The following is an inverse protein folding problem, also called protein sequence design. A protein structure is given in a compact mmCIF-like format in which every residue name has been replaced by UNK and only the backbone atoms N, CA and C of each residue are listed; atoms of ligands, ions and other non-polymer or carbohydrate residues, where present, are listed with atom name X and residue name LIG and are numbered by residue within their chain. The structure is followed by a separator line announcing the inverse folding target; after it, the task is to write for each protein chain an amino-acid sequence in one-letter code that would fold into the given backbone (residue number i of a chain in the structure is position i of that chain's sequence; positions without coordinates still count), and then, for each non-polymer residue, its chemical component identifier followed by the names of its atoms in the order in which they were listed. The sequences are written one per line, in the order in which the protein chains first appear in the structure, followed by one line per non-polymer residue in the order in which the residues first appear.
data_IF_141517160337
#
_entry.id   IF_141517160337
#
_cell.length_a   1.000
_cell.length_b   1.000
_cell.length_c   1.000
_cell.angle_alpha   90.00
_cell.angle_beta   90.00
_cell.angle_gamma   90.00
#
_symmetry.space_group_name_H-M   'P 1'
#
loop_
_entity.id
_entity.type
_entity.pdbx_description
1 polymer ?
#
# COMPACT_ATOMS: atom_id res chain seq x y z
N UNK A 1 34.47 -20.19 -16.78
CA UNK A 1 32.94 -19.77 -17.16
C UNK A 1 32.39 -18.29 -16.84
N UNK A 2 32.67 -17.86 -17.31
CA UNK A 2 32.31 -16.09 -17.19
C UNK A 2 30.65 -16.32 -17.73
N UNK A 3 29.70 -16.49 -16.51
CA UNK A 3 28.45 -16.63 -16.48
C UNK A 3 27.91 -15.21 -17.03
N UNK A 4 27.03 -15.48 -18.24
CA UNK A 4 26.09 -14.52 -18.87
C UNK A 4 25.14 -13.65 -17.41
N UNK A 5 25.89 -12.89 -17.87
CA UNK A 5 25.42 -11.51 -16.13
C UNK A 5 23.94 -10.86 -17.57
N UNK A 6 22.84 -11.85 -17.37
CA UNK A 6 21.28 -11.28 -18.16
C UNK A 6 21.49 -9.96 -17.36
N UNK A 7 20.84 -9.47 -17.76
CA UNK A 7 20.60 -7.87 -17.68
C UNK A 7 18.85 -7.81 -16.80
N UNK A 8 19.16 -7.24 -15.50
CA UNK A 8 17.98 -7.35 -14.99
C UNK A 8 17.04 -6.29 -15.71
N UNK A 9 17.27 -5.71 -16.67
CA UNK A 9 16.60 -4.97 -17.26
C UNK A 9 15.71 -5.95 -18.17
N UNK A 10 16.65 -6.96 -18.93
CA UNK A 10 15.68 -7.76 -20.22
C UNK A 10 14.83 -8.84 -19.19
N UNK A 11 15.39 -9.61 -18.17
CA UNK A 11 14.77 -10.01 -17.16
C UNK A 11 13.44 -9.45 -16.88
N UNK A 12 13.41 -8.34 -16.03
CA UNK A 12 12.33 -7.77 -16.43
C UNK A 12 11.21 -7.62 -17.40
N UNK A 13 11.83 -7.08 -18.23
CA UNK A 13 11.08 -7.02 -19.66
C UNK A 13 10.53 -8.44 -20.17
N UNK A 14 11.03 -9.45 -19.86
CA UNK A 14 10.62 -10.94 -20.08
C UNK A 14 9.60 -10.78 -19.16
N UNK A 15 9.46 -11.04 -17.68
CA UNK A 15 8.35 -10.94 -16.22
C UNK A 15 6.99 -10.03 -16.93
N UNK A 16 7.50 -8.50 -17.17
CA UNK A 16 6.02 -7.85 -17.88
C UNK A 16 5.66 -8.08 -19.08
N UNK A 17 6.41 -8.62 -19.77
CA UNK A 17 5.57 -9.64 -21.41
C UNK A 17 4.68 -10.55 -21.16
N UNK A 18 4.89 -10.82 -19.86
CA UNK A 18 3.72 -12.46 -19.48
C UNK A 18 3.10 -12.12 -18.49
N UNK A 19 3.22 -11.09 -17.94
CA UNK A 19 2.44 -10.20 -16.68
C UNK A 19 0.58 -10.74 -16.93
N UNK A 20 0.00 -11.13 -18.10
CA UNK A 20 -0.84 -11.36 -18.39
C UNK A 20 -1.07 -12.75 -18.13
N UNK A 21 0.02 -13.53 -18.08
CA UNK A 21 -0.07 -15.14 -17.85
C UNK A 21 -0.84 -15.06 -16.50
N UNK A 22 -2.06 -16.02 -16.29
CA UNK A 22 -2.84 -16.15 -15.04
C UNK A 22 -1.99 -16.36 -13.77
N UNK A 23 -0.73 -17.05 -14.10
CA UNK A 23 0.03 -18.04 -13.00
C UNK A 23 1.03 -17.03 -12.40
N UNK A 24 1.77 -15.85 -13.31
CA UNK A 24 2.71 -14.83 -13.21
C UNK A 24 1.46 -13.73 -12.52
N UNK A 25 0.33 -12.93 -12.92
CA UNK A 25 -0.13 -12.55 -12.58
C UNK A 25 -0.75 -13.05 -11.23
N UNK A 26 -1.29 -14.09 -10.92
CA UNK A 26 -1.92 -14.57 -9.40
C UNK A 26 -0.37 -14.39 -8.66
N UNK A 27 0.69 -14.79 -8.92
CA UNK A 27 2.12 -14.69 -7.95
C UNK A 27 2.29 -13.09 -7.72
N UNK A 28 2.21 -11.97 -8.70
CA UNK A 28 2.92 -11.27 -8.61
C UNK A 28 1.64 -9.97 -7.73
N UNK A 29 0.68 -10.40 -7.84
CA UNK A 29 -1.03 -10.14 -6.72
C UNK A 29 -0.37 -10.86 -5.40
N UNK A 30 0.26 -11.95 -4.93
CA UNK A 30 0.33 -12.37 -3.81
C UNK A 30 1.41 -11.32 -3.17
N UNK A 31 3.04 -11.71 -4.20
CA UNK A 31 3.56 -10.64 -3.57
C UNK A 31 3.01 -9.33 -3.51
N UNK A 32 2.39 -8.41 -3.86
CA UNK A 32 1.68 -7.42 -3.86
C UNK A 32 1.12 -7.19 -3.08
N UNK A 33 0.34 -7.76 -2.42
CA UNK A 33 -0.28 -8.25 -1.71
C UNK A 33 0.34 -8.52 0.10
N UNK A 34 0.78 -9.30 0.02
CA UNK A 34 2.02 -9.34 1.03
C UNK A 34 2.82 -8.14 1.40
N UNK A 35 3.13 -7.58 0.15
CA UNK A 35 4.30 -6.57 0.91
C UNK A 35 3.47 -5.43 1.38
N UNK A 36 1.88 -5.26 0.59
CA UNK A 36 1.18 -3.97 1.41
C UNK A 36 0.93 -4.16 2.22
N UNK A 37 0.01 -5.58 2.84
CA UNK A 37 -0.25 -5.98 4.07
C UNK A 37 0.83 -5.09 5.32
N UNK A 38 2.29 -5.77 5.02
CA UNK A 38 3.83 -6.10 5.91
C UNK A 38 3.91 -4.36 5.81
N UNK A 39 3.40 -3.51 5.00
CA UNK A 39 3.95 -2.63 5.08
C UNK A 39 2.95 -1.44 5.98
N UNK A 40 3.17 -0.88 7.16
CA UNK A 40 2.22 0.42 8.16
C UNK A 40 1.91 0.90 7.21
N UNK A 41 2.15 1.63 6.34
CA UNK A 41 2.02 3.44 5.24
C UNK A 41 0.72 2.88 4.60
N UNK A 42 1.02 1.61 3.84
CA UNK A 42 -0.06 1.04 2.81
C UNK A 42 -1.51 0.42 3.39
N UNK A 43 -0.64 -0.53 4.63
CA UNK A 43 -1.72 -1.27 5.29
C UNK A 43 -3.10 -0.05 5.67
N UNK A 44 -3.30 1.06 6.01
CA UNK A 44 -3.91 2.15 6.28
C UNK A 44 -4.91 2.39 5.25
N UNK A 45 -4.04 2.00 3.50
CA UNK A 45 -5.36 2.46 2.65
C UNK A 45 -6.30 1.07 2.51
N UNK A 46 -6.00 -0.51 2.91
CA UNK A 46 -6.00 -1.55 2.98
C UNK A 46 -7.87 -1.33 3.94
N UNK A 47 -7.90 -0.71 4.57
CA UNK A 47 -8.73 -0.32 6.05
C UNK A 47 -10.44 -0.38 5.28
N UNK A 48 -10.58 -0.42 4.22
CA UNK A 48 -11.78 -1.22 3.76
C UNK A 48 -11.92 -2.14 2.55
N UNK A 49 -12.84 -2.71 3.28
CA UNK A 49 -12.85 -4.52 2.92
C UNK A 49 -13.49 -3.82 0.87
N UNK A 50 -13.49 -3.10 0.28
CA UNK A 50 -13.24 -2.58 -1.00
C UNK A 50 -12.38 -2.93 -2.15
N UNK A 51 -12.41 -3.97 -3.00
CA UNK A 51 -11.87 -4.52 -4.37
C UNK A 51 -10.97 -2.91 -4.54
N UNK A 52 -11.62 -2.08 -4.71
CA UNK A 52 -10.96 -1.13 -5.12
C UNK A 52 -9.58 -0.20 -4.38
N UNK A 53 -10.03 -0.47 -2.94
CA UNK A 53 -8.85 0.04 -1.88
C UNK A 53 -7.54 -0.41 -2.68
N UNK A 54 -7.56 -2.16 -2.50
CA UNK A 54 -6.19 -2.76 -2.52
C UNK A 54 -5.72 -2.14 -4.15
N UNK A 55 -6.62 -1.93 -5.41
CA UNK A 55 -6.20 -1.71 -6.49
C UNK A 55 -5.14 -0.10 -6.80
N UNK A 56 -6.56 0.94 -5.58
CA UNK A 56 -5.73 2.09 -5.36
C UNK A 56 -4.16 2.07 -4.51
N UNK A 57 -4.51 1.10 -3.30
CA UNK A 57 -3.24 0.81 -2.82
C UNK A 57 -1.79 0.30 -3.42
N UNK A 58 -2.11 -0.42 -4.52
CA UNK A 58 -0.66 -1.04 -5.27
C UNK A 58 -0.77 -0.15 -6.51
N UNK A 59 -1.53 0.63 -6.93
CA UNK A 59 -1.14 2.14 -7.98
C UNK A 59 -0.55 3.07 -7.17
N UNK A 60 -0.75 3.84 -5.80
CA UNK A 60 -0.19 4.24 -4.74
C UNK A 60 1.63 4.26 -4.76
N UNK A 61 1.69 2.18 -4.17
CA UNK A 61 2.97 1.85 -3.83
C UNK A 61 3.69 2.00 -5.14
N UNK A 62 3.19 1.72 -6.27
CA UNK A 62 4.48 1.86 -7.72
C UNK A 62 4.77 3.56 -7.99
N UNK A 63 3.82 4.19 -7.97
CA UNK A 63 4.33 5.53 -8.13
C UNK A 63 5.07 5.68 -6.77
N UNK A 64 4.68 5.73 -5.41
CA UNK A 64 5.37 6.06 -4.43
C UNK A 64 6.85 5.02 -4.30
N UNK A 65 7.54 4.18 -4.83
CA UNK A 65 8.47 3.44 -5.37
C UNK A 65 9.17 4.39 -5.73
N UNK A 66 8.61 4.71 -7.36
CA UNK A 66 9.38 5.54 -8.19
C UNK A 66 9.93 7.07 -7.61
N UNK A 67 9.14 7.80 -6.92
CA UNK A 67 9.54 8.80 -6.04
C UNK A 67 10.84 8.33 -4.78
N UNK A 68 10.79 7.11 -4.36
CA UNK A 68 11.56 6.57 -3.59
C UNK A 68 13.41 6.88 -4.09
N UNK A 69 13.18 6.12 -5.61
CA UNK A 69 14.08 5.36 -6.11
C UNK A 69 14.89 6.92 -6.61
N UNK A 70 13.99 8.02 -6.95
CA UNK A 70 14.73 9.23 -7.55
C UNK A 70 15.44 10.24 -6.50
N UNK A 71 14.56 9.67 -5.22
CA UNK A 71 15.33 10.38 -3.68
C UNK A 71 15.95 9.62 -2.96
N UNK A 72 16.07 8.49 -3.10
CA UNK A 72 17.13 7.68 -2.97
C UNK A 72 18.42 7.87 -3.99
N UNK A 73 18.13 8.34 -4.81
CA UNK A 73 19.61 8.66 -5.90
C UNK A 73 19.76 10.32 -5.74
N UNK A 74 19.24 10.92 -4.62
CA UNK A 74 20.05 12.61 -4.52
C UNK A 74 19.01 13.14 -5.85
N UNK A 75 18.38 12.82 -6.79
CA UNK A 75 17.77 13.74 -7.53
C UNK A 75 16.69 14.37 -7.03
N UNK A 76 16.81 15.73 -6.77
CA UNK A 76 15.95 16.29 -6.36
C UNK A 76 15.23 17.31 -7.65
N UNK A 77 14.21 18.26 -6.83
CA UNK A 77 12.81 18.96 -7.71
C UNK A 77 14.37 20.26 -7.94
N UNK A 78 13.61 20.99 -9.00
CA UNK A 78 14.08 22.57 -9.26
C UNK A 78 14.78 23.39 -7.98
N UNK A 79 13.88 23.67 -7.24
CA UNK A 79 14.34 24.02 -5.90
C UNK A 79 15.14 23.64 -5.07
N UNK A 80 15.79 22.10 -5.25
CA UNK A 80 16.59 21.49 -4.48
C UNK A 80 15.85 20.64 -3.25
N UNK A 81 14.19 20.53 -3.46
CA UNK A 81 13.36 19.46 -2.67
C UNK A 81 13.28 17.85 -3.09
N UNK A 82 13.37 17.28 -2.33
CA UNK A 82 13.43 15.82 -3.23
C UNK A 82 11.61 15.77 -3.22
N UNK A 83 11.24 14.78 -4.39
CA UNK A 83 10.11 14.56 -4.72
C UNK A 83 9.46 13.88 -3.34
N UNK A 84 8.70 14.07 -3.26
CA UNK A 84 7.67 13.78 -2.29
C UNK A 84 6.22 13.15 -2.45
N UNK A 85 5.54 14.09 -3.65
CA UNK A 85 3.58 13.87 -3.40
C UNK A 85 3.38 12.96 -4.55
N UNK A 86 4.45 13.48 -5.94
CA UNK A 86 4.13 12.91 -7.29
C UNK A 86 5.69 12.73 -8.35
N UNK A 87 5.74 11.56 -9.13
CA UNK A 87 6.43 11.77 -9.63
C UNK A 87 7.15 13.08 -10.62
N UNK A 88 8.27 13.04 -11.02
CA UNK A 88 8.28 14.76 -12.15
C UNK A 88 7.29 14.25 -13.30
N UNK A 89 7.20 15.47 -13.94
CA UNK A 89 6.09 15.14 -15.18
C UNK A 89 7.23 14.88 -16.40
N UNK A 90 6.04 14.36 -16.82
CA UNK A 90 6.96 13.64 -18.26
C UNK A 90 8.14 12.39 -17.82
N UNK A 91 8.15 11.88 -16.19
CA UNK A 91 9.42 10.86 -16.25
C UNK A 91 8.54 9.26 -16.21
N UNK A 92 7.44 9.11 -16.24
CA UNK A 92 6.65 7.79 -16.63
C UNK A 92 6.39 8.20 -17.82
N UNK A 93 6.56 8.94 -18.77
CA UNK A 93 6.55 9.01 -20.32
C UNK A 93 7.99 8.33 -21.25
N UNK A 94 8.59 8.85 -20.70
CA UNK A 94 9.91 8.52 -21.41
C UNK A 94 11.21 8.35 -20.02
N UNK A 95 11.43 7.25 -19.29
CA UNK A 95 11.76 7.47 -17.84
C UNK A 95 13.40 7.03 -18.43
N UNK A 96 13.61 6.88 -19.29
CA UNK A 96 15.42 6.29 -20.00
C UNK A 96 15.76 7.92 -20.47
N UNK A 97 15.20 8.57 -21.15
CA UNK A 97 15.36 9.82 -21.87
C UNK A 97 14.89 10.73 -20.55
N UNK A 98 14.35 10.69 -19.78
CA UNK A 98 14.22 11.74 -18.47
C UNK A 98 15.57 11.40 -17.52
N UNK A 99 15.88 10.02 -17.16
CA UNK A 99 17.16 9.69 -16.54
C UNK A 99 18.56 10.28 -17.36
N UNK A 100 18.73 9.93 -18.50
CA UNK A 100 20.05 10.00 -19.43
C UNK A 100 20.25 11.56 -19.59
N UNK A 101 19.23 12.61 -19.75
CA UNK A 101 19.51 14.30 -19.67
C UNK A 101 19.80 14.46 -18.24
N UNK A 102 20.32 13.66 -16.96
CA UNK A 102 20.76 13.87 -15.54
C UNK A 102 21.48 13.15 -15.50
N UNK A 103 22.17 12.43 -16.46
CA UNK A 103 23.40 11.62 -16.13
C UNK A 103 22.93 9.92 -15.20
N UNK A 104 22.04 9.64 -15.58
CA UNK A 104 21.29 8.40 -14.74
C UNK A 104 20.75 7.49 -15.26
N UNK A 105 20.66 6.21 -15.09
CA UNK A 105 19.93 5.20 -15.85
C UNK A 105 19.13 3.98 -14.90
N UNK A 106 18.36 3.93 -15.11
CA UNK A 106 17.44 2.64 -14.40
C UNK A 106 18.41 1.74 -14.99
N UNK A 107 18.26 0.85 -13.74
CA UNK A 107 18.81 -0.59 -14.29
C UNK A 107 17.26 -1.29 -13.44
N UNK A 108 17.42 -2.34 -14.40
CA UNK A 108 16.16 -3.62 -13.96
C UNK A 108 14.51 -2.24 -14.54
N UNK A 109 14.84 -1.30 -14.42
CA UNK A 109 13.28 -0.83 -15.60
C UNK A 109 12.81 -1.77 -16.49
N UNK A 110 11.98 -2.36 -16.55
CA UNK A 110 11.26 -3.43 -17.82
C UNK A 110 10.87 -2.33 -19.14
N UNK A 111 11.09 -2.53 -20.55
CA UNK A 111 10.70 -2.33 -21.60
C UNK A 111 9.58 -2.36 -21.69
N UNK A 112 8.70 -1.29 -22.71
CA UNK A 112 7.17 -1.46 -23.00
C UNK A 112 6.35 -1.13 -21.30
N UNK A 113 6.76 -0.28 -20.69
CA UNK A 113 5.48 0.33 -19.88
C UNK A 113 5.06 1.17 -20.45
N UNK A 114 3.60 1.36 -20.21
CA UNK A 114 2.13 2.20 -20.72
C UNK A 114 2.75 3.70 -20.55
N UNK A 115 2.98 4.27 -21.49
CA UNK A 115 2.98 5.99 -21.33
C UNK A 115 2.23 6.38 -20.44
N UNK A 116 1.91 7.39 -19.54
CA UNK A 116 1.31 8.21 -18.52
C UNK A 116 1.32 7.97 -17.53
N UNK A 117 0.37 8.23 -16.58
CA UNK A 117 0.14 7.82 -15.27
C UNK A 117 0.15 6.67 -14.75
N UNK A 118 0.41 6.56 -13.40
CA UNK A 118 0.33 4.63 -13.01
C UNK A 118 -1.24 3.82 -12.62
N UNK A 119 -2.30 5.70 -12.81
CA UNK A 119 -3.39 5.55 -12.37
C UNK A 119 -4.57 4.90 -13.89
N UNK A 120 -3.48 4.79 -15.03
CA UNK A 120 -3.91 4.27 -16.29
C UNK A 120 -3.84 3.01 -16.64
N UNK A 121 -2.71 2.67 -15.89
CA UNK A 121 -1.82 1.45 -16.52
C UNK A 121 -2.81 0.21 -15.85
N UNK A 122 -2.58 -0.74 -17.10
CA UNK A 122 -2.90 -2.00 -16.91
C UNK A 122 -2.79 -2.95 -15.86
N UNK A 123 -3.76 -3.31 -14.37
CA UNK A 123 -3.98 -3.82 -13.47
C UNK A 123 -2.20 -4.91 -13.42
N UNK A 124 -2.38 -5.87 -14.30
CA UNK A 124 -1.30 -6.95 -14.56
C UNK A 124 0.14 -6.23 -14.60
N UNK A 125 0.36 -5.02 -15.33
CA UNK A 125 1.49 -4.07 -15.37
C UNK A 125 1.74 -3.80 -14.06
N UNK A 126 0.71 -3.05 -13.48
CA UNK A 126 1.09 -1.99 -12.19
C UNK A 126 1.42 -3.53 -11.04
N UNK A 127 0.83 -4.75 -10.91
CA UNK A 127 1.01 -5.91 -9.98
C UNK A 127 2.31 -6.61 -10.49
N UNK A 128 2.83 -6.59 -11.30
CA UNK A 128 4.73 -7.13 -12.02
C UNK A 128 5.54 -5.46 -11.54
N UNK A 129 5.05 -4.68 -11.97
CA UNK A 129 6.41 -3.83 -11.40
C UNK A 129 5.87 -3.37 -9.97
N UNK A 130 5.22 -3.36 -9.25
CA UNK A 130 4.67 -3.77 -7.80
C UNK A 130 5.72 -4.58 -7.66
N UNK A 131 5.92 -5.88 -8.21
CA UNK A 131 6.30 -7.14 -7.78
C UNK A 131 8.14 -7.37 -7.55
N UNK A 132 8.23 -6.19 -8.77
CA UNK A 132 9.91 -5.86 -9.24
C UNK A 132 10.14 -4.60 -7.60
N UNK A 133 9.49 -3.75 -7.80
CA UNK A 133 9.99 -2.94 -6.66
C UNK A 133 10.08 -3.96 -4.92
N UNK A 134 8.93 -4.61 -4.87
CA UNK A 134 8.91 -5.65 -3.91
C UNK A 134 10.21 -6.32 -3.73
N UNK A 135 11.03 -6.97 -4.96
CA UNK A 135 11.82 -7.48 -5.00
C UNK A 135 13.00 -6.87 -5.43
N UNK A 136 13.24 -5.58 -5.47
CA UNK A 136 14.08 -4.85 -5.34
C UNK A 136 15.18 -4.77 -6.57
N UNK A 137 14.26 -5.00 -7.48
CA UNK A 137 15.45 -5.21 -8.79
C UNK A 137 15.51 -4.01 -9.60
N UNK A 138 14.72 -3.07 -9.12
CA UNK A 138 14.67 -1.59 -9.67
C UNK A 138 15.83 -0.74 -8.93
N UNK A 139 17.12 -0.35 -9.88
CA UNK A 139 17.79 0.71 -9.23
C UNK A 139 18.03 1.74 -10.17
N UNK A 140 18.56 2.91 -9.70
CA UNK A 140 18.89 4.15 -10.55
C UNK A 140 20.45 4.14 -10.37
N UNK A 141 21.10 4.72 -11.32
CA UNK A 141 22.42 4.30 -10.90
C UNK A 141 22.94 5.67 -12.16
N UNK A 142 24.43 6.04 -11.71
CA UNK A 142 24.55 7.52 -12.16
C UNK A 142 25.61 6.43 -13.64
N UNK A 143 25.10 7.33 -14.87
CA UNK A 143 25.52 7.27 -16.02
C UNK A 143 27.27 7.90 -16.10
N UNK A 144 28.24 7.23 -15.62
CA UNK A 144 29.90 7.55 -16.12
C UNK A 144 30.38 8.05 -14.65
N UNK A 145 31.98 8.23 -14.80
CA UNK A 145 32.58 8.05 -13.63
C UNK A 145 32.66 9.93 -12.81
N UNK A 146 31.20 11.16 -13.14
CA UNK A 146 31.34 11.99 -13.22
C UNK A 146 31.40 12.03 -11.47
N UNK A 147 30.88 11.40 -11.00
CA UNK A 147 30.24 11.88 -9.47
C UNK A 147 32.36 11.60 -8.57
N UNK A 148 33.01 10.73 -8.91
CA UNK A 148 34.40 10.66 -8.53
C UNK A 148 35.00 12.22 -8.56
N UNK A 149 34.22 12.90 -9.10
CA UNK A 149 34.80 14.27 -9.25
C UNK A 149 34.22 15.56 -8.41
N UNK A 150 32.69 15.04 -8.65
CA UNK A 150 32.24 16.12 -7.46
C UNK A 150 32.11 15.96 -5.88
N UNK A 151 32.14 14.71 -5.74
CA UNK A 151 32.56 13.76 -4.21
C UNK A 151 33.89 14.19 -3.97
N UNK A 152 34.53 14.61 -4.85
CA UNK A 152 36.00 14.95 -4.36
C UNK A 152 36.26 16.02 -4.15
N UNK A 153 35.70 17.19 -5.05
CA UNK A 153 35.55 18.58 -4.74
C UNK A 153 34.35 18.96 -4.03
N UNK A 154 33.52 18.52 -3.68
CA UNK A 154 32.31 19.15 -2.28
C UNK A 154 33.04 18.24 -0.85
N UNK A 155 34.02 17.33 -0.94
CA UNK A 155 35.11 16.91 0.23
C UNK A 155 36.15 18.00 -0.01
N UNK A 156 36.37 18.16 -0.80
CA UNK A 156 37.92 19.59 -0.94
C UNK A 156 37.49 20.87 -0.49
N UNK A 157 36.37 21.43 -1.16
CA UNK A 157 35.73 22.36 -0.33
C UNK A 157 34.85 22.60 0.74
N UNK A 158 35.05 21.55 1.10
CA UNK A 158 34.08 21.57 2.67
C UNK A 158 35.73 22.25 3.72
N UNK A 159 35.59 23.46 4.13
CA UNK A 159 36.53 23.93 5.36
C UNK A 159 36.75 22.94 6.29
N UNK A 160 37.73 22.99 6.31
CA UNK A 160 38.97 22.12 7.11
C UNK A 160 38.24 22.44 8.44
N UNK A 161 37.19 21.78 8.73
CA UNK A 161 36.68 21.86 10.55
C UNK A 161 37.86 21.26 11.29
N UNK A 162 38.93 22.11 11.73
CA UNK A 162 39.86 21.56 12.72
C UNK A 162 38.73 21.38 13.60
N UNK A 163 39.09 19.92 14.40
CA UNK A 163 38.36 19.82 15.85
C UNK A 163 39.06 20.26 16.93
N UNK A 164 38.97 22.16 17.18
CA UNK A 164 39.30 22.78 17.52
C UNK A 164 38.45 23.60 18.94
N UNK A 165 37.60 22.94 19.98
CA UNK A 165 36.73 23.79 20.90
C UNK A 165 35.57 23.86 20.53
N UNK A 166 34.71 22.76 20.52
CA UNK A 166 32.96 23.12 20.61
C UNK A 166 32.69 23.04 22.46
N UNK A 167 32.87 23.75 22.82
CA UNK A 167 32.63 24.65 24.50
C UNK A 167 31.66 25.96 24.15
N UNK A 168 30.71 25.96 23.28
CA UNK A 168 30.44 27.29 23.47
C UNK A 168 28.96 27.15 22.59
N UNK A 169 27.75 28.08 23.70
CA UNK A 169 26.30 27.29 24.29
C UNK A 169 25.88 27.51 22.92
N UNK A 170 24.95 26.72 22.44
CA UNK A 170 23.80 26.91 21.01
C UNK A 170 23.07 27.90 21.98
N UNK A 171 23.29 29.26 21.13
CA UNK A 171 22.21 30.56 21.29
C UNK A 171 20.75 29.51 21.11
N UNK A 172 19.89 30.66 21.57
CA UNK A 172 18.64 29.69 22.10
C UNK A 172 17.95 29.68 21.05
N UNK A 173 17.50 28.57 20.69
CA UNK A 173 16.21 28.87 19.22
C UNK A 173 15.44 29.54 19.93
N UNK A 174 15.14 30.86 18.97
CA UNK A 174 13.74 31.29 19.16
C UNK A 174 12.85 31.22 18.64
N UNK A 175 11.91 31.37 20.05
CA UNK A 175 10.52 30.86 20.53
C UNK A 175 9.77 31.35 19.24
N UNK A 176 10.19 30.52 18.10
CA UNK A 176 8.54 30.92 16.86
C UNK A 176 7.24 31.27 17.90
N UNK A 177 7.02 32.07 18.34
CA UNK A 177 5.76 32.77 18.50
C UNK A 177 4.79 32.20 18.20
N UNK A 178 3.68 30.84 19.15
CA UNK A 178 2.68 29.94 19.28
C UNK A 178 1.54 31.17 18.91
N UNK A 179 1.34 30.35 17.49
CA UNK A 179 -0.01 31.07 16.78
C UNK A 179 -1.41 30.91 17.94
N UNK A 180 -1.49 32.02 17.71
CA UNK A 180 -3.12 31.77 19.22
C UNK A 180 -3.98 31.08 17.98
N UNK A 181 -5.50 30.72 18.96
CA UNK A 181 -6.12 30.00 18.47
C UNK A 181 -6.40 30.83 17.52
N UNK A 182 -7.39 32.04 17.59
CA UNK A 182 -7.74 33.14 16.86
C UNK A 182 -7.04 32.95 15.36
N UNK A 183 -5.80 33.38 15.87
CA UNK A 183 -5.01 33.56 14.63
C UNK A 183 -5.06 32.62 13.37
N UNK A 184 -4.88 31.49 14.02
CA UNK A 184 -5.25 30.10 13.24
C UNK A 184 -6.62 29.73 12.84
N UNK A 185 -7.68 30.52 13.09
CA UNK A 185 -9.13 30.56 12.61
C UNK A 185 -8.93 31.73 11.75
N UNK A 186 -8.55 32.86 12.14
CA UNK A 186 -8.29 34.06 10.70
C UNK A 186 -7.67 33.52 9.50
N UNK A 187 -6.72 33.03 9.84
CA UNK A 187 -5.72 32.36 8.28
C UNK A 187 -6.77 31.40 8.02
N UNK A 188 -7.39 30.37 8.29
CA UNK A 188 -8.73 29.57 7.73
C UNK A 188 -9.81 30.10 7.09
N UNK A 189 -10.06 31.69 7.21
CA UNK A 189 -10.91 32.31 7.20
C UNK A 189 -10.60 32.84 5.49
N UNK A 190 -9.36 33.64 5.40
CA UNK A 190 -8.72 33.92 4.88
C UNK A 190 -8.41 33.05 3.47
N UNK A 191 -7.92 32.13 3.41
CA UNK A 191 -7.93 30.75 2.99
C UNK A 191 -8.92 30.65 2.40
N UNK A 192 -9.93 30.34 2.84
CA UNK A 192 -11.55 29.91 2.44
C UNK A 192 -12.10 31.33 1.19
N UNK A 193 -11.79 32.68 2.12
CA UNK A 193 -12.23 33.53 1.19
C UNK A 193 -11.48 33.40 -0.25
N UNK A 194 -9.77 33.19 -0.58
CA UNK A 194 -9.25 33.18 -1.69
C UNK A 194 -9.62 31.85 -2.41
N UNK A 195 -10.25 30.74 -2.01
CA UNK A 195 -10.41 30.11 -2.87
C UNK A 195 -12.01 30.40 -3.62
N UNK A 196 -13.05 30.66 -3.02
CA UNK A 196 -13.90 31.23 -3.11
C UNK A 196 -13.81 32.37 -4.45
N UNK A 197 -12.84 33.00 -4.45
CA UNK A 197 -12.15 33.94 -5.45
C UNK A 197 -12.12 33.92 -6.39
N UNK A 198 -10.90 32.30 -6.30
CA UNK A 198 -10.95 31.96 -7.78
C UNK A 198 -11.41 31.28 -8.50
N UNK A 199 -12.41 30.23 -7.63
CA UNK A 199 -13.81 29.79 -8.44
C UNK A 199 -14.88 30.51 -9.07
N UNK A 200 -14.41 32.18 -9.11
CA UNK A 200 -15.61 32.69 -9.80
C UNK A 200 -15.05 33.29 -11.31
N UNK A 201 -13.87 33.09 -11.57
CA UNK A 201 -13.14 33.56 -12.55
C UNK A 201 -12.94 32.24 -13.73
N UNK A 202 -12.92 31.65 -13.95
CA UNK A 202 -12.80 30.08 -14.42
C UNK A 202 -14.12 29.90 -15.84
N UNK A 203 -14.90 31.07 -15.98
CA UNK A 203 -15.97 30.66 -16.84
C UNK A 203 -16.16 31.82 -17.83
N UNK A 204 -14.94 32.52 -18.31
CA UNK A 204 -15.30 33.31 -19.22
C UNK A 204 -13.57 33.20 -20.03
N UNK A 205 -13.59 31.93 -20.95
CA UNK A 205 -12.64 32.13 -22.56
C UNK A 205 -12.62 30.93 -22.83
N UNK A 206 -13.91 30.47 -23.76
CA UNK A 206 -13.77 29.45 -25.25
C UNK A 206 -14.64 29.46 -26.38
N UNK A 207 -14.48 30.96 -27.10
CA UNK A 207 -14.62 30.65 -28.19
C UNK A 207 -13.10 30.53 -29.16
N UNK A 208 -13.07 30.31 -29.90
CA UNK A 208 -13.99 29.82 -30.97
C UNK A 208 -12.96 28.56 -31.90
N UNK A 209 -14.28 27.65 -32.47
CA UNK A 209 -13.52 26.49 -33.72
C UNK A 209 -14.47 25.89 -33.79
N UNK A 210 -15.37 25.79 -34.47
CA UNK A 210 -16.52 24.80 -34.92
C UNK A 210 -15.74 23.62 -35.94
N UNK A 211 -15.46 23.08 -36.51
CA UNK A 211 -16.99 21.96 -37.32
C UNK A 211 -18.10 21.07 -36.93
N UNK A 212 -19.32 21.33 -37.39
CA UNK A 212 -20.07 20.55 -37.60
C UNK A 212 -20.98 20.03 -36.76
N UNK A 213 -22.00 20.39 -36.33
CA UNK A 213 -23.12 18.89 -35.32
C UNK A 213 -23.08 17.97 -34.86
N UNK A 214 -23.60 17.17 -34.43
CA UNK A 214 -25.37 17.40 -33.90
C UNK A 214 -25.63 17.77 -32.88
N UNK A 215 -26.82 18.10 -33.55
CA UNK A 215 -28.01 18.59 -32.63
C UNK A 215 -27.96 19.32 -30.70
N UNK A 216 -27.44 20.70 -30.48
CA UNK A 216 -27.19 21.89 -29.24
C UNK A 216 -28.54 21.54 -28.59
N UNK A 217 -28.59 20.57 -27.56
CA UNK A 217 -28.63 20.33 -26.08
C UNK A 217 -29.66 21.61 -25.45
N UNK A 218 -30.18 22.71 -25.36
CA UNK A 218 -30.17 23.86 -25.03
C UNK A 218 -29.64 23.77 -23.77
N UNK A 219 -28.55 25.05 -23.75
CA UNK A 219 -27.79 25.23 -22.24
C UNK A 219 -29.02 25.16 -21.09
N UNK A 220 -29.91 25.72 -21.07
CA UNK A 220 -30.96 25.67 -20.27
C UNK A 220 -32.19 24.32 -19.53
N UNK A 221 -31.57 23.49 -20.88
CA UNK A 221 -31.95 22.09 -20.65
C UNK A 221 -30.91 21.19 -19.66
N UNK A 222 -29.80 21.48 -20.11
CA UNK A 222 -28.99 21.26 -18.87
C UNK A 222 -28.77 21.50 -17.28
N UNK A 223 -29.10 22.86 -17.39
CA UNK A 223 -29.91 23.30 -15.99
C UNK A 223 -30.87 22.95 -15.53
N UNK A 224 -31.42 23.09 -15.72
CA UNK A 224 -33.04 22.24 -15.84
C UNK A 224 -32.67 21.12 -15.23
N UNK A 225 -32.01 19.79 -15.52
CA UNK A 225 -31.36 18.51 -15.22
C UNK A 225 -30.36 18.47 -14.33
N UNK A 226 -29.70 19.57 -14.18
CA UNK A 226 -29.06 19.63 -12.67
C UNK A 226 -30.27 20.41 -11.83
N UNK A 227 -30.98 21.01 -11.79
CA UNK A 227 -31.87 21.08 -10.63
C UNK A 227 -32.41 20.07 -10.41
N UNK A 228 -33.44 19.04 -11.40
CA UNK A 228 -34.38 17.92 -11.01
C UNK A 228 -32.88 16.99 -10.32
N UNK A 229 -31.95 16.93 -10.55
CA UNK A 229 -30.66 15.85 -9.82
C UNK A 229 -30.62 16.52 -8.39
N UNK A 230 -30.41 17.46 -8.12
CA UNK A 230 -30.33 18.34 -7.19
C UNK A 230 -31.59 17.94 -5.96
N UNK A 231 -33.00 18.03 -6.72
CA UNK A 231 -34.05 18.27 -5.97
C UNK A 231 -34.41 16.24 -5.67
N UNK A 232 -33.82 15.44 -6.36
CA UNK A 232 -34.60 14.29 -5.98
C UNK A 232 -33.37 13.13 -4.87
N UNK A 233 -32.07 14.47 -5.08
CA UNK A 233 -31.25 13.76 -4.10
C UNK A 233 -31.49 14.58 -2.59
N UNK A 234 -32.22 15.71 -2.27
CA UNK A 234 -32.85 16.48 -1.35
C UNK A 234 -34.10 15.07 -0.94
N UNK A 235 -35.40 14.83 -2.35
CA UNK A 235 -35.90 14.06 -1.44
C UNK A 235 -35.44 12.82 -0.60
N UNK A 236 -34.55 11.75 -1.43
CA UNK A 236 -33.82 10.66 -0.79
C UNK A 236 -33.52 11.25 0.12
N UNK A 237 -32.86 12.13 0.49
CA UNK A 237 -32.34 12.54 2.09
C UNK A 237 -33.72 12.30 3.11
N UNK A 238 -34.40 13.11 2.34
CA UNK A 238 -35.84 13.11 3.74
C UNK A 238 -36.36 11.51 3.22
N UNK A 239 -36.60 11.08 2.51
CA UNK A 239 -37.35 9.65 3.15
C UNK A 239 -36.54 8.42 3.81
N UNK A 240 -34.60 8.51 4.24
CA UNK A 240 -33.92 7.58 4.58
C UNK A 240 -34.25 8.04 5.72
N UNK A 241 -34.56 10.00 6.54
CA UNK A 241 -34.13 10.59 7.35
C UNK A 241 -35.65 9.75 7.98
N UNK A 242 -36.75 9.84 7.17
CA UNK A 242 -38.30 9.28 7.72
C UNK A 242 -38.25 8.06 8.18
N UNK A 243 -37.36 6.87 7.14
CA UNK A 243 -37.02 5.49 7.64
C UNK A 243 -36.31 5.47 9.03
N UNK A 244 -35.09 6.21 9.34
CA UNK A 244 -34.16 5.96 9.95
C UNK A 244 -35.37 6.15 11.98
N UNK A 245 -36.03 7.45 11.61
CA UNK A 245 -36.92 8.11 12.74
C UNK A 245 -37.93 6.90 13.08
N UNK A 246 -38.27 5.85 12.56
CA UNK A 246 -39.56 5.11 13.23
C UNK A 246 -38.82 3.84 14.00
N UNK A 247 -37.16 3.59 13.76
CA UNK A 247 -36.60 2.06 14.47
C UNK A 247 -36.37 1.90 16.53
N UNK A 248 -36.40 3.49 16.58
CA UNK A 248 -35.91 3.83 17.80
C UNK A 248 -36.92 4.09 19.27
N UNK A 249 -37.63 3.35 19.24
CA UNK A 249 -38.79 3.11 20.31
C UNK A 249 -38.91 1.86 20.76
N UNK A 250 -37.87 1.35 21.47
CA UNK A 250 -38.30 -0.16 21.94
C UNK A 250 -39.09 0.23 23.24
N UNK A 251 -39.66 -0.08 23.94
CA UNK A 251 -40.48 -0.22 24.90
C UNK A 251 -40.52 -1.10 25.70
N UNK A 252 -38.98 -1.76 26.37
CA UNK A 252 -38.58 -2.78 27.27
C UNK A 252 -37.40 -2.74 27.87
N UNK A 253 -37.22 -1.64 28.40
CA UNK A 253 -36.15 -1.21 28.99
C UNK A 253 -37.22 -1.38 30.58
N UNK A 254 -36.84 -1.68 31.36
CA UNK A 254 -37.11 -2.21 32.57
C UNK A 254 -36.45 -1.30 33.63
N UNK A 255 -36.34 -0.52 34.11
CA UNK A 255 -35.82 0.15 35.16
C UNK A 255 -34.96 -0.71 36.11
N UNK A 256 -33.68 -1.41 36.61
CA UNK A 256 -33.16 -1.79 37.25
C UNK A 256 -32.03 -0.84 38.55
N UNK A 257 -32.80 -0.55 39.78
CA UNK A 257 -32.61 0.33 39.94
C UNK A 257 -30.90 -0.41 40.58
N UNK A 258 -29.97 1.00 41.02
CA UNK A 258 -28.40 0.89 41.60
C UNK A 258 -28.62 -0.34 42.77
N UNK A 259 -27.60 -0.54 42.98
CA UNK A 259 -26.97 -1.42 44.23
C UNK A 259 -26.59 -0.89 45.29
N UNK A 260 -26.66 -0.42 46.50
CA UNK A 260 -26.05 0.50 47.70
C UNK A 260 -24.54 -0.39 47.81
N UNK A 261 -23.11 0.59 47.45
CA UNK A 261 -21.88 0.02 48.00
C UNK A 261 -21.88 0.64 49.29
N UNK A 262 -21.82 -0.91 50.17
CA UNK A 262 -21.48 -0.72 51.61
C UNK A 262 -20.60 -1.96 51.74
N UNK A 263 -19.26 -1.71 53.09
CA UNK A 263 -18.39 -2.04 53.55
C UNK A 263 -18.27 -3.20 54.20
N UNK A 264 -17.37 -4.17 54.01
CA UNK A 264 -16.84 -4.57 55.12
C UNK A 264 -16.26 -6.23 54.75
N UNK A 265 -14.67 -6.41 55.09
CA UNK A 265 -13.96 -7.11 55.91
C UNK A 265 -13.97 -8.73 56.29
N UNK A 266 -12.89 -8.89 56.18
CA UNK A 266 -12.56 -10.25 57.13
C UNK A 266 -12.38 -11.52 56.09
N UNK A 267 -11.43 -12.77 56.62
CA UNK A 267 -10.05 -12.87 57.17
C UNK A 267 -9.27 -14.32 56.80
N UNK A 268 -8.32 -14.55 56.52
CA UNK A 268 -7.80 -16.11 57.08
C UNK A 268 -7.86 -17.63 56.88
N UNK A 269 -6.99 -17.84 56.29
CA UNK A 269 -6.23 -19.27 56.54
C UNK A 269 -6.41 -20.60 55.22
N UNK A 270 -5.04 -20.62 55.20
CA UNK A 270 -3.89 -22.03 55.83
C UNK A 270 -4.51 -22.79 56.18
N UNK A 271 -4.42 -23.97 54.48
CA UNK A 271 -4.09 -25.33 55.06
C UNK A 271 -3.05 -26.22 54.56
N UNK A 272 -2.33 -26.64 54.29
CA UNK A 272 -1.48 -28.19 53.74
C UNK A 272 -2.14 -29.32 53.55
N UNK A 273 -1.33 -30.25 52.43
CA UNK A 273 -1.18 -31.28 52.85
C UNK A 273 -1.80 -32.34 51.69
N UNK A 274 -0.18 -33.01 52.05
CA UNK A 274 0.35 -33.82 51.18
C UNK A 274 -0.25 -35.29 50.79
N UNK A 275 -0.47 -36.15 49.48
CA UNK A 275 0.20 -37.54 49.45
C UNK A 275 -0.30 -38.41 48.63
N UNK A 276 1.31 -38.51 47.77
CA UNK A 276 1.12 -40.40 47.38
C UNK A 276 0.77 -40.80 46.01
N UNK A 277 1.90 -41.65 45.64
CA UNK A 277 2.15 -42.12 44.08
C UNK A 277 1.29 -43.73 44.01
N UNK A 278 0.74 -43.97 43.26
CA UNK A 278 1.00 -45.63 43.29
C UNK A 278 1.50 -45.68 41.77
N UNK A 279 2.16 -46.51 41.73
CA UNK A 279 3.15 -47.65 40.46
C UNK A 279 1.48 -48.92 40.40
N UNK A 280 1.67 -49.38 38.99
CA UNK A 280 2.20 -51.06 38.98
C UNK A 280 2.84 -50.96 37.69
N UNK A 281 3.93 -51.67 37.57
CA UNK A 281 5.24 -51.90 36.80
C UNK A 281 4.39 -53.38 35.74
N UNK A 282 5.29 -53.41 34.54
CA UNK A 282 5.91 -54.56 33.76
C UNK A 282 4.63 -55.64 32.95
N UNK A 283 4.48 -55.35 31.86
CA UNK A 283 5.44 -56.38 30.64
C UNK A 283 5.34 -55.80 28.86
N UNK A 284 6.19 -55.67 28.56
CA UNK A 284 6.81 -56.82 27.93
C UNK A 284 6.85 -57.15 26.70
N UNK A 285 8.08 -57.14 25.56
CA UNK A 285 8.08 -57.46 24.42
C UNK A 285 8.44 -57.10 22.92
N UNK A 286 9.85 -57.26 22.88
CA UNK A 286 10.21 -57.38 21.78
C UNK A 286 10.94 -56.16 20.50
N UNK A 287 11.86 -56.11 20.41
CA UNK A 287 12.69 -55.51 19.17
C UNK A 287 11.90 -55.53 18.27
N UNK A 288 11.78 -54.36 17.59
CA UNK A 288 12.24 -53.54 16.02
C UNK A 288 13.11 -52.83 16.25
N UNK A 289 14.08 -52.92 15.20
CA UNK A 289 14.77 -51.81 14.74
C UNK A 289 14.02 -51.00 14.02
N UNK A 290 13.64 -49.65 14.33
CA UNK A 290 12.78 -49.09 13.42
C UNK A 290 13.95 -47.56 12.85
N UNK A 291 14.26 -48.29 11.69
CA UNK A 291 15.05 -46.82 10.80
C UNK A 291 14.64 -45.31 10.79
N UNK A 292 15.52 -44.76 11.62
CA UNK A 292 15.62 -43.30 11.82
C UNK A 292 15.22 -42.55 9.91
N UNK A 293 14.02 -43.24 9.40
CA UNK A 293 13.58 -42.44 8.39
C UNK A 293 14.04 -40.58 8.43
N UNK A 294 14.93 -40.03 8.14
CA UNK A 294 14.98 -38.76 8.10
C UNK A 294 14.00 -38.12 7.00
N UNK A 295 12.79 -38.05 7.32
CA UNK A 295 12.36 -37.25 6.11
C UNK A 295 12.96 -35.90 5.86
N UNK A 296 13.05 -35.90 4.89
CA UNK A 296 13.66 -34.44 4.04
C UNK A 296 12.50 -33.83 3.95
N UNK A 297 12.39 -32.99 4.20
CA UNK A 297 11.84 -30.84 3.32
C UNK A 297 12.28 -30.80 1.91
N UNK A 298 11.37 -32.44 1.48
CA UNK A 298 11.62 -32.68 -0.14
C UNK A 298 10.41 -32.46 -0.73
N UNK A 299 9.72 -31.73 -1.54
CA UNK A 299 8.55 -31.92 -2.63
C UNK A 299 6.81 -32.36 -2.02
N UNK A 300 6.76 -31.13 -1.14
CA UNK A 300 5.15 -30.28 -1.54
C UNK A 300 5.32 -30.36 -3.09
N UNK A 301 5.24 -31.23 -3.86
CA UNK A 301 5.13 -31.12 -5.28
C UNK A 301 4.21 -30.18 -5.49
N UNK A 302 3.94 -29.42 -6.95
CA UNK A 302 3.03 -28.55 -6.66
C UNK A 302 1.76 -29.04 -7.13
N UNK A 303 0.80 -28.98 -7.06
CA UNK A 303 -0.61 -30.00 -7.94
C UNK A 303 -1.12 -28.65 -8.67
N UNK A 304 -1.29 -29.21 -10.03
CA UNK A 304 -2.20 -28.41 -10.86
C UNK A 304 -3.55 -28.62 -10.62
N UNK A 305 -4.11 -27.30 -11.18
CA UNK A 305 -5.31 -26.66 -10.95
C UNK A 305 -6.38 -27.86 -10.72
N UNK A 306 -6.12 -28.53 -12.16
CA UNK A 306 -7.38 -29.87 -12.57
C UNK A 306 -7.38 -30.90 -10.56
N UNK A 307 -5.96 -31.34 -10.46
CA UNK A 307 -5.83 -31.62 -9.65
C UNK A 307 -6.33 -31.13 -8.77
N UNK A 308 -6.32 -30.42 -8.28
CA UNK A 308 -6.62 -29.27 -7.19
C UNK A 308 -8.53 -29.72 -6.97
N UNK A 309 -8.75 -29.51 -8.38
CA UNK A 309 -10.62 -29.48 -8.70
C UNK A 309 -11.10 -31.03 -8.47
N UNK A 310 -10.15 -31.57 -8.97
CA UNK A 310 -10.53 -33.08 -7.83
C UNK A 310 -10.52 -33.34 -6.63
N UNK A 311 -9.58 -32.69 -6.20
CA UNK A 311 -9.45 -32.74 -4.71
C UNK A 311 -10.39 -32.27 -3.75
N UNK A 312 -11.76 -31.17 -4.72
CA UNK A 312 -12.70 -30.47 -3.84
C UNK A 312 -12.31 -29.35 -3.65
N UNK A 313 -10.78 -29.06 -4.00
CA UNK A 313 -10.64 -27.38 -3.82
C UNK A 313 -11.10 -26.27 -4.46
N UNK A 314 -11.82 -25.27 -4.89
CA UNK A 314 -12.69 -24.64 -5.23
C UNK A 314 -11.61 -23.65 -5.54
N UNK A 315 -12.04 -22.66 -6.42
CA UNK A 315 -10.94 -21.23 -6.58
C UNK A 315 -11.35 -20.48 -5.62
N UNK A 316 -13.21 -20.52 -5.46
CA UNK A 316 -13.41 -19.40 -4.12
C UNK A 316 -12.67 -19.88 -2.93
N UNK A 317 -12.15 -21.22 -2.42
CA UNK A 317 -11.56 -21.45 -1.07
C UNK A 317 -9.96 -20.75 -1.42
N UNK A 318 -9.38 -20.88 -2.39
CA UNK A 318 -8.35 -20.07 -2.79
C UNK A 318 -8.42 -18.98 -3.16
N UNK A 319 -9.30 -18.05 -2.85
CA UNK A 319 -9.50 -16.96 -3.24
C UNK A 319 -9.06 -16.28 -1.84
N UNK A 320 -10.16 -17.20 -0.98
CA UNK A 320 -11.19 -16.86 0.42
C UNK A 320 -9.88 -17.12 1.45
N UNK A 321 -9.17 -18.01 1.54
CA UNK A 321 -8.67 -18.59 2.37
C UNK A 321 -7.21 -18.06 2.85
N UNK A 322 -6.86 -17.57 4.13
CA UNK A 322 -5.23 -17.56 4.59
C UNK A 322 -4.38 -18.88 3.46
N UNK A 323 -2.94 -18.24 3.13
CA UNK A 323 -2.25 -19.40 3.02
C UNK A 323 -2.32 -20.52 3.78
N UNK A 324 -1.57 -20.67 5.09
CA UNK A 324 -1.61 -22.10 5.84
C UNK A 324 -2.95 -22.41 5.90
N UNK A 325 -4.31 -21.96 6.16
CA UNK A 325 -5.78 -22.84 5.74
C UNK A 325 -5.72 -23.45 4.53
N UNK A 326 -4.98 -22.94 3.49
CA UNK A 326 -5.41 -23.39 2.27
C UNK A 326 -4.19 -24.46 2.31
N UNK A 327 -2.82 -24.63 2.49
CA UNK A 327 -1.87 -25.50 2.76
C UNK A 327 -2.29 -26.66 4.04
N UNK A 328 -3.19 -26.44 4.62
CA UNK A 328 -3.54 -27.92 5.57
C UNK A 328 -4.92 -28.30 4.46
N UNK A 329 -6.00 -27.74 4.48
CA UNK A 329 -6.83 -28.43 2.90
C UNK A 329 -6.18 -28.74 2.24
N UNK A 330 -4.88 -28.65 1.83
CA UNK A 330 -4.22 -29.04 0.56
C UNK A 330 -3.37 -30.77 0.78
N UNK A 331 -3.16 -30.36 2.19
CA UNK A 331 -2.15 -31.49 2.77
C UNK A 331 -3.16 -32.70 3.37
N UNK A 332 -4.72 -31.72 3.65
CA UNK A 332 -5.96 -32.77 3.73
C UNK A 332 -6.49 -33.69 2.74
N UNK A 333 -6.31 -33.04 1.44
CA UNK A 333 -7.13 -33.62 0.07
C UNK A 333 -6.10 -34.57 -0.40
N UNK A 334 -4.78 -34.22 -0.30
CA UNK A 334 -3.57 -35.58 -0.50
C UNK A 334 -3.64 -36.62 0.37
N UNK A 335 -3.89 -36.42 1.51
CA UNK A 335 -4.19 -37.98 2.19
C UNK A 335 -5.20 -38.90 1.73
N UNK A 336 -6.21 -37.92 1.43
CA UNK A 336 -7.59 -38.40 1.28
C UNK A 336 -7.96 -39.12 -0.32
N UNK A 337 -7.35 -39.12 -0.84
CA UNK A 337 -7.07 -38.85 -2.49
C UNK A 337 -6.64 -40.11 -3.21
#
# INVERSE_FOLDING_TARGET
MTGENVSETDSNTDLLAKCEDPRIYASNRVICLEHIRNNPEYARLLNSDSKDAFVHACRHFVSQGFIRLLTKSGITQRDGRPYIISTPKGFLQHPDLWLAERQYKCEGLPRGLPQGGVSYWPMAMVFSVAAMFANKTLRIVTIGSHLRKKRKRELADAPDIQPSDARTGYPDTEERPRETKEERKARRRREKALRKANEGNETTQQESNEPAQPVSVSSEEKTRERERRKLERREKRRAEKARVGKSSIDPNTKAMAPPDCSAGHKKAREADVQHSAVVPSRSGGSHKKAKKSRTTEEDCGIMDVDEMQRCGISLEDIMSCSWTVLQTKMRRAKAGC
#
